data_IF_970716994981
#
_entry.id   IF_970716994981
#
_cell.length_a   1.000
_cell.length_b   1.000
_cell.length_c   1.000
_cell.angle_alpha   90.00
_cell.angle_beta   90.00
_cell.angle_gamma   90.00
#
_symmetry.space_group_name_H-M   'P 1'
#
loop_
_entity.id
_entity.type
_entity.pdbx_description
1 polymer ?
#
# COMPACT_ATOMS: atom_id res chain seq x y z
N UNK A 1 11.55 -33.33 -46.34
CA UNK A 1 11.76 -31.55 -46.12
C UNK A 1 11.07 -30.49 -46.26
N UNK A 2 9.95 -30.66 -45.89
CA UNK A 2 8.87 -29.47 -45.87
C UNK A 2 8.67 -29.00 -44.42
N UNK A 3 9.25 -29.32 -43.48
CA UNK A 3 9.10 -28.62 -42.08
C UNK A 3 9.94 -27.41 -41.46
N UNK A 4 11.06 -26.99 -42.26
CA UNK A 4 11.73 -25.59 -42.04
C UNK A 4 11.22 -24.31 -42.65
N UNK A 5 10.21 -23.95 -43.31
CA UNK A 5 9.19 -22.61 -43.65
C UNK A 5 8.06 -22.68 -42.62
N UNK A 6 7.95 -23.46 -42.28
CA UNK A 6 6.50 -23.49 -41.47
C UNK A 6 6.78 -23.22 -39.99
N UNK A 7 8.03 -24.41 -39.43
CA UNK A 7 9.07 -23.09 -38.32
C UNK A 7 9.00 -22.27 -37.99
N UNK A 8 10.00 -21.48 -39.10
CA UNK A 8 10.49 -19.85 -39.21
C UNK A 8 9.48 -19.48 -39.77
N UNK A 9 8.27 -19.51 -40.10
CA UNK A 9 7.25 -18.28 -39.94
C UNK A 9 6.44 -18.46 -38.47
N UNK A 10 6.32 -19.58 -38.04
CA UNK A 10 6.02 -19.61 -36.57
C UNK A 10 6.82 -18.74 -35.56
N UNK A 11 8.09 -19.48 -35.83
CA UNK A 11 9.03 -18.27 -34.97
C UNK A 11 9.02 -17.01 -34.72
N UNK A 12 8.97 -16.39 -36.46
CA UNK A 12 9.33 -15.22 -36.29
C UNK A 12 7.42 -14.55 -36.12
N UNK A 13 6.54 -15.17 -35.81
CA UNK A 13 5.15 -14.77 -35.45
C UNK A 13 5.40 -14.89 -34.08
N UNK A 14 5.92 -15.81 -33.29
CA UNK A 14 6.11 -15.79 -31.84
C UNK A 14 6.67 -14.96 -31.53
N UNK A 15 8.23 -14.57 -32.28
CA UNK A 15 8.56 -13.19 -31.84
C UNK A 15 8.30 -11.84 -31.62
N UNK A 16 7.62 -11.27 -32.94
CA UNK A 16 7.04 -10.38 -33.18
C UNK A 16 5.72 -10.30 -31.76
N UNK A 17 4.83 -11.47 -31.78
CA UNK A 17 3.83 -11.33 -30.62
C UNK A 17 4.64 -10.75 -29.12
N UNK A 18 5.83 -11.82 -28.82
CA UNK A 18 6.56 -11.51 -27.94
C UNK A 18 6.91 -10.27 -27.89
N UNK A 19 7.48 -9.20 -28.34
CA UNK A 19 8.15 -7.97 -28.55
C UNK A 19 6.91 -7.32 -28.32
N UNK A 20 5.76 -7.45 -29.34
CA UNK A 20 4.43 -6.72 -29.38
C UNK A 20 4.17 -6.98 -27.84
N UNK A 21 4.04 -8.00 -26.93
CA UNK A 21 3.59 -8.08 -25.68
C UNK A 21 4.73 -7.13 -24.59
N UNK A 22 5.95 -6.87 -24.97
CA UNK A 22 6.42 -6.31 -24.11
C UNK A 22 6.36 -5.13 -24.09
N UNK A 23 6.30 -4.53 -25.26
CA UNK A 23 5.85 -3.00 -25.43
C UNK A 23 4.76 -2.32 -25.03
N UNK A 24 3.63 -3.40 -24.93
CA UNK A 24 2.32 -2.80 -24.23
C UNK A 24 2.65 -3.06 -23.00
N UNK A 25 3.23 -3.87 -22.52
CA UNK A 25 3.53 -3.77 -21.04
C UNK A 25 4.50 -2.69 -20.36
N UNK A 26 5.42 -2.31 -21.40
CA UNK A 26 6.08 -1.11 -20.90
C UNK A 26 5.06 0.12 -21.16
N UNK A 27 4.45 0.29 -22.19
CA UNK A 27 3.63 1.91 -22.03
C UNK A 27 2.48 1.46 -20.67
N UNK A 28 1.99 0.38 -20.51
CA UNK A 28 1.10 0.31 -19.40
C UNK A 28 1.87 0.76 -17.92
N UNK A 29 3.28 0.38 -17.53
CA UNK A 29 3.91 0.07 -16.49
C UNK A 29 3.92 1.85 -16.44
N UNK A 30 4.10 2.75 -18.10
CA UNK A 30 4.68 3.65 -17.76
C UNK A 30 3.42 4.42 -17.49
N UNK A 31 2.20 4.82 -18.52
CA UNK A 31 0.96 5.54 -17.62
C UNK A 31 0.89 5.14 -16.55
N UNK A 32 0.99 3.58 -15.82
CA UNK A 32 0.06 3.72 -14.69
C UNK A 32 1.42 4.63 -13.74
N UNK A 33 2.95 5.14 -14.00
CA UNK A 33 3.77 5.59 -12.90
C UNK A 33 2.97 7.31 -13.19
N UNK A 34 2.97 7.69 -14.43
CA UNK A 34 2.38 9.08 -14.43
C UNK A 34 0.96 9.36 -14.16
N UNK A 35 0.25 8.44 -13.95
CA UNK A 35 -0.84 8.44 -12.68
C UNK A 35 -0.52 8.54 -11.22
N UNK A 36 0.23 7.49 -11.22
CA UNK A 36 0.76 7.71 -9.67
C UNK A 36 1.20 9.25 -9.81
N UNK A 37 1.88 9.50 -10.25
CA UNK A 37 3.01 10.76 -9.70
C UNK A 37 1.86 11.99 -10.07
N UNK A 38 0.75 11.63 -10.52
CA UNK A 38 -0.17 13.13 -10.77
C UNK A 38 -1.06 12.61 -9.81
N UNK A 39 -1.49 11.69 -9.10
CA UNK A 39 -2.17 11.51 -8.29
C UNK A 39 -1.59 12.16 -6.83
N UNK A 40 0.23 11.54 -6.95
CA UNK A 40 0.87 12.54 -5.57
C UNK A 40 1.01 13.52 -5.41
N UNK A 41 0.72 14.53 -6.88
CA UNK A 41 1.16 15.91 -6.89
C UNK A 41 -0.43 16.33 -6.45
N UNK A 42 -1.62 16.02 -6.87
CA UNK A 42 -2.41 15.92 -6.49
C UNK A 42 -2.65 16.01 -4.65
N UNK A 43 -1.88 15.58 -3.92
CA UNK A 43 -2.23 15.05 -2.51
C UNK A 43 -2.77 14.18 -2.24
N UNK A 44 -3.63 13.18 -3.08
CA UNK A 44 -4.28 11.80 -3.15
C UNK A 44 -3.47 11.15 -2.25
N UNK A 45 -4.29 10.17 -1.04
CA UNK A 45 -3.28 9.06 -0.21
C UNK A 45 -3.27 8.28 -1.41
N UNK A 46 -2.55 7.15 -1.33
CA UNK A 46 -1.76 6.14 -1.77
C UNK A 46 -1.98 4.95 -1.02
N UNK A 47 -2.32 3.63 -1.97
CA UNK A 47 -2.25 2.43 -0.76
C UNK A 47 -3.44 2.08 0.26
N UNK A 48 -2.94 1.62 1.34
CA UNK A 48 -3.89 1.16 2.20
C UNK A 48 -4.61 2.21 3.29
N UNK A 49 -5.22 2.81 3.41
CA UNK A 49 -5.65 3.99 4.30
C UNK A 49 -5.12 3.84 5.42
N UNK A 50 -4.35 4.60 6.90
CA UNK A 50 -3.96 4.81 7.76
C UNK A 50 -5.34 4.12 8.38
N UNK A 51 -5.14 3.80 9.33
CA UNK A 51 -5.90 2.99 10.39
C UNK A 51 -6.02 4.76 11.58
N UNK A 52 -7.45 5.19 11.69
CA UNK A 52 -7.59 6.25 12.15
C UNK A 52 -7.38 6.51 13.33
N UNK A 53 -7.07 7.56 14.00
CA UNK A 53 -7.21 7.69 15.38
C UNK A 53 -8.58 8.08 15.94
N UNK A 54 -9.60 7.50 16.65
CA UNK A 54 -10.78 7.68 17.02
C UNK A 54 -10.69 8.09 18.59
N UNK A 55 -11.77 8.83 18.70
CA UNK A 55 -11.79 9.33 20.13
C UNK A 55 -11.59 8.27 21.94
N UNK A 56 -12.39 7.17 20.97
CA UNK A 56 -11.92 5.59 22.00
C UNK A 56 -10.50 5.62 22.31
N UNK A 57 -9.87 5.53 20.95
CA UNK A 57 -8.04 5.42 21.08
C UNK A 57 -7.72 6.41 22.29
N UNK A 58 -7.81 7.50 22.16
CA UNK A 58 -7.16 8.76 23.09
C UNK A 58 -7.86 8.42 24.57
N UNK A 59 -8.83 8.33 24.99
CA UNK A 59 -9.19 8.33 26.27
C UNK A 59 -8.27 6.83 26.58
N UNK A 60 -8.70 5.90 25.92
CA UNK A 60 -7.62 4.28 26.26
C UNK A 60 -6.45 4.68 26.45
N UNK A 61 -5.87 5.25 25.89
CA UNK A 61 -4.42 5.57 25.37
C UNK A 61 -4.06 6.87 26.74
N UNK A 62 -4.78 7.58 26.70
CA UNK A 62 -4.18 8.32 28.29
C UNK A 62 -4.62 7.82 29.89
N UNK A 63 -5.77 6.90 29.99
CA UNK A 63 -5.40 5.93 30.89
C UNK A 63 -4.19 5.06 30.96
N UNK A 64 -4.65 4.42 30.07
CA UNK A 64 -3.42 3.16 29.57
C UNK A 64 -1.49 3.81 29.92
N UNK A 65 -1.66 5.34 29.27
CA UNK A 65 -0.19 6.24 29.88
C UNK A 65 -0.39 6.38 31.06
N UNK A 66 -0.83 6.93 32.05
CA UNK A 66 -1.50 7.24 33.56
C UNK A 66 -0.83 5.67 34.34
N UNK A 67 -1.59 4.53 33.84
CA UNK A 67 -1.30 3.62 34.45
C UNK A 67 -2.54 2.77 34.91
N UNK A 68 -3.98 3.73 34.42
CA UNK A 68 -4.55 2.84 35.07
C UNK A 68 -5.33 2.03 34.94
N UNK A 69 -5.09 1.49 33.43
CA UNK A 69 -5.26 0.06 32.59
C UNK A 69 -4.21 -0.33 32.03
N UNK A 70 -4.43 -1.50 31.80
CA UNK A 70 -3.41 -2.23 31.07
C UNK A 70 -3.48 -2.37 29.92
N UNK A 71 -2.22 -2.77 29.26
CA UNK A 71 -2.27 -2.51 27.56
C UNK A 71 -3.55 -3.34 27.17
N UNK A 72 -3.43 -4.92 27.31
CA UNK A 72 -4.80 -5.32 26.24
C UNK A 72 -5.70 -4.94 26.56
N UNK A 73 -6.68 -4.18 27.93
CA UNK A 73 -7.59 -3.59 27.77
C UNK A 73 -7.97 -2.19 27.12
N UNK A 74 -6.67 -1.57 26.87
CA UNK A 74 -6.99 0.00 26.12
C UNK A 74 -6.91 -0.62 24.61
N UNK A 75 -6.50 -1.80 24.47
CA UNK A 75 -6.31 -2.35 22.75
C UNK A 75 -8.40 -3.03 22.49
N UNK A 76 -8.61 -3.61 23.78
CA UNK A 76 -9.81 -3.62 23.77
C UNK A 76 -10.85 -2.77 23.38
N UNK A 77 -10.53 -1.82 24.41
CA UNK A 77 -11.45 -0.64 24.30
C UNK A 77 -11.66 0.25 22.87
N UNK A 78 -10.22 0.60 22.24
CA UNK A 78 -10.68 0.71 20.84
C UNK A 78 -10.59 0.15 19.88
N UNK A 79 -10.93 -1.41 20.03
CA UNK A 79 -11.11 -2.25 19.05
C UNK A 79 -9.58 -2.45 18.02
N UNK A 80 -9.04 -2.75 18.79
CA UNK A 80 -7.64 -2.38 18.24
C UNK A 80 -6.38 -3.65 18.12
N UNK A 81 -6.18 -4.41 17.50
CA UNK A 81 -5.24 -5.47 17.48
C UNK A 81 -3.44 -5.21 17.97
N UNK A 82 -2.87 -5.73 18.92
CA UNK A 82 -1.57 -5.21 19.33
C UNK A 82 -0.87 -4.35 18.38
N UNK A 83 -0.30 -4.78 17.40
CA UNK A 83 0.54 -4.52 16.56
C UNK A 83 -0.07 -2.63 15.57
N UNK A 84 -1.70 -2.57 16.02
CA UNK A 84 -2.46 -1.12 15.20
C UNK A 84 -2.02 -0.65 16.59
N UNK A 85 -2.61 -1.13 17.65
CA UNK A 85 -2.53 0.30 18.81
C UNK A 85 -1.48 0.47 18.74
N UNK A 86 0.10 0.22 18.98
CA UNK A 86 1.64 0.14 19.17
C UNK A 86 2.00 1.15 17.61
N UNK A 87 1.14 0.87 16.97
CA UNK A 87 1.69 1.80 15.50
C UNK A 87 1.27 3.46 15.57
N UNK A 88 -0.73 3.20 16.30
CA UNK A 88 -1.55 4.36 16.48
C UNK A 88 -0.47 5.03 17.53
N UNK A 89 -0.26 4.56 18.36
CA UNK A 89 0.65 5.59 19.54
C UNK A 89 1.50 6.55 19.20
N UNK A 90 2.87 5.03 18.30
CA UNK A 90 3.68 5.91 17.60
C UNK A 90 3.77 7.33 17.00
N UNK A 91 2.73 7.16 16.13
CA UNK A 91 2.12 8.23 15.40
C UNK A 91 1.45 9.00 16.05
N UNK A 92 0.59 9.33 17.47
CA UNK A 92 -0.20 10.04 18.41
C UNK A 92 0.96 10.51 18.79
N UNK A 93 2.05 10.58 18.88
CA UNK A 93 3.18 10.97 20.52
C UNK A 93 4.38 11.27 18.86
N UNK A 94 4.17 11.06 17.83
CA UNK A 94 4.82 11.76 16.77
C UNK A 94 4.31 12.98 16.28
N UNK A 95 3.21 13.23 16.44
CA UNK A 95 1.87 14.52 16.23
C UNK A 95 2.65 15.02 17.25
N UNK A 96 2.21 14.81 18.18
CA UNK A 96 2.49 15.83 19.30
C UNK A 96 3.47 16.38 19.88
N UNK A 97 4.75 16.04 19.45
CA UNK A 97 6.17 16.32 19.06
C UNK A 97 6.04 17.78 18.45
N UNK A 98 5.90 17.37 17.27
CA UNK A 98 5.83 18.34 15.62
C UNK A 98 4.71 19.81 16.13
N UNK A 99 4.36 19.70 17.21
CA UNK A 99 3.18 20.70 17.51
C UNK A 99 4.51 21.92 18.17
#
# INVERSE_FOLDING_TARGET
MQLSLENFITDLVLQILSWLAEEERTKIKTRQREGIELAKKQGKHLGRPKTKITDEFIVAYEEWKKGDISALEAMRRCNMTSPTFYRVVKRYEEKECSK
#
